data_IF_739741753581
#
_entry.id   IF_739741753581
#
_cell.length_a   1.000
_cell.length_b   1.000
_cell.length_c   1.000
_cell.angle_alpha   90.00
_cell.angle_beta   90.00
_cell.angle_gamma   90.00
#
_symmetry.space_group_name_H-M   'P 1'
#
loop_
_entity.id
_entity.type
_entity.pdbx_description
1 polymer ?
#
# COMPACT_ATOMS: atom_id res chain seq x y z
N UNK A 1 51.67 6.63 5.57
CA UNK A 1 51.41 7.34 6.92
C UNK A 1 50.95 8.38 6.26
N UNK A 2 49.34 9.15 6.97
CA UNK A 2 48.57 8.77 7.88
C UNK A 2 47.50 9.71 7.42
N UNK A 3 46.16 8.51 7.72
CA UNK A 3 44.84 8.76 7.89
C UNK A 3 44.32 9.88 8.69
N UNK A 4 43.31 10.55 8.03
CA UNK A 4 41.87 11.42 8.87
C UNK A 4 41.37 12.41 8.19
N UNK A 5 40.27 12.97 8.47
CA UNK A 5 38.90 12.12 9.01
C UNK A 5 38.08 13.06 8.54
N UNK A 6 36.37 12.86 7.74
CA UNK A 6 35.39 13.18 8.02
C UNK A 6 34.93 14.64 7.83
N UNK A 7 33.99 15.23 7.46
CA UNK A 7 32.34 14.43 7.39
C UNK A 7 31.52 14.82 6.36
N UNK A 8 31.14 13.90 5.54
CA UNK A 8 30.04 14.09 4.46
C UNK A 8 28.49 14.05 5.69
N UNK A 9 28.16 15.08 6.18
CA UNK A 9 27.12 14.78 7.19
C UNK A 9 25.88 15.65 6.48
N UNK A 10 25.04 14.70 5.56
CA UNK A 10 23.81 15.63 5.26
C UNK A 10 22.71 14.15 3.90
N UNK A 11 22.40 13.01 4.30
CA UNK A 11 21.72 12.53 3.96
C UNK A 11 20.80 11.71 5.01
N UNK A 12 19.32 11.73 5.11
CA UNK A 12 18.58 11.08 5.71
C UNK A 12 17.79 11.89 6.87
N UNK A 13 17.05 13.21 6.65
CA UNK A 13 16.23 13.52 7.29
C UNK A 13 14.47 13.36 7.00
N UNK A 14 14.39 12.84 5.94
CA UNK A 14 13.37 12.51 5.08
C UNK A 14 12.55 11.45 5.24
N UNK A 15 13.71 10.21 6.12
CA UNK A 15 12.95 8.70 6.88
C UNK A 15 12.06 8.61 8.10
N UNK A 16 12.32 9.69 8.88
CA UNK A 16 12.20 9.84 10.53
C UNK A 16 10.69 10.76 10.48
N UNK A 17 9.94 10.68 9.65
CA UNK A 17 8.64 11.20 10.27
C UNK A 17 7.14 10.07 9.57
N UNK A 18 7.48 9.00 10.00
CA UNK A 18 6.07 7.86 10.17
C UNK A 18 6.02 8.47 12.03
N UNK A 19 5.02 9.33 12.02
CA UNK A 19 4.05 8.41 13.37
C UNK A 19 3.49 7.67 13.98
N UNK A 20 3.75 6.89 14.32
CA UNK A 20 3.61 5.97 14.45
C UNK A 20 2.66 5.99 15.68
N UNK A 21 0.79 5.88 15.37
CA UNK A 21 -0.17 5.94 15.98
C UNK A 21 -0.65 5.02 15.52
N UNK A 22 -0.31 4.04 14.58
CA UNK A 22 -1.04 2.50 14.46
C UNK A 22 -0.23 1.47 13.52
N UNK A 23 0.27 0.29 14.16
CA UNK A 23 0.79 -0.46 13.27
C UNK A 23 0.44 -0.97 12.12
N UNK A 24 0.38 -0.55 10.86
CA UNK A 24 -0.41 -1.10 10.00
C UNK A 24 0.45 -2.00 9.24
N UNK A 25 -0.31 -3.01 8.81
CA UNK A 25 0.35 -4.26 7.90
C UNK A 25 -0.18 -3.83 6.02
N UNK A 26 0.90 -4.57 5.74
CA UNK A 26 0.18 -4.70 4.32
C UNK A 26 0.25 -6.22 3.80
N UNK A 27 -0.66 -6.63 2.98
CA UNK A 27 -0.26 -8.09 2.57
C UNK A 27 -0.93 -8.28 1.54
N UNK A 28 -0.61 -9.02 0.52
CA UNK A 28 -1.12 -9.66 -0.57
C UNK A 28 -2.52 -10.11 -0.17
N UNK A 29 -3.70 -9.95 -1.27
CA UNK A 29 -5.58 -10.33 -1.01
C UNK A 29 -5.02 -11.75 -1.73
N UNK A 30 -6.45 -12.24 -1.17
CA UNK A 30 -6.95 -13.84 -1.54
C UNK A 30 -8.48 -13.12 -1.90
N UNK A 31 -8.86 -14.58 -2.70
CA UNK A 31 -10.33 -14.50 -3.29
C UNK A 31 -11.42 -14.29 -1.98
N UNK A 32 -11.12 -14.65 -0.69
CA UNK A 32 -11.92 -14.79 0.62
C UNK A 32 -11.69 -13.22 0.61
N UNK A 33 -10.95 -12.35 0.30
CA UNK A 33 -10.84 -10.59 0.66
C UNK A 33 -11.91 -9.99 0.60
N UNK A 34 -12.63 -10.50 -0.65
CA UNK A 34 -13.98 -9.94 -1.45
C UNK A 34 -14.77 -9.36 -0.29
N UNK A 35 -14.94 -10.22 0.67
CA UNK A 35 -16.43 -9.09 1.87
C UNK A 35 -15.77 -7.84 2.25
N UNK A 36 -14.27 -8.01 2.52
CA UNK A 36 -13.50 -6.81 3.22
C UNK A 36 -13.58 -5.61 2.67
N UNK A 37 -12.91 -6.33 1.17
CA UNK A 37 -13.40 -5.35 0.04
C UNK A 37 -14.73 -4.61 -0.47
N UNK A 38 -15.26 -5.66 -0.77
CA UNK A 38 -16.69 -4.64 -0.16
C UNK A 38 -17.41 -3.62 0.29
N UNK A 39 -16.55 -3.71 1.91
CA UNK A 39 -17.17 -2.98 2.59
C UNK A 39 -16.08 -1.29 2.59
N UNK A 40 -15.08 -1.52 2.17
CA UNK A 40 -14.19 -0.34 1.56
C UNK A 40 -14.55 0.49 0.37
N UNK A 41 -15.63 -0.47 -0.52
CA UNK A 41 -15.92 -0.02 -1.62
C UNK A 41 -17.20 0.39 -1.41
N UNK A 42 -18.02 0.72 0.04
CA UNK A 42 -19.23 1.57 0.16
C UNK A 42 -19.58 2.67 0.35
N UNK A 43 -20.21 3.01 -0.76
CA UNK A 43 -20.67 4.79 -0.80
C UNK A 43 -19.65 5.22 -1.51
N UNK A 44 -18.08 4.55 -2.25
CA UNK A 44 -17.57 4.98 -3.00
C UNK A 44 -18.45 5.63 -4.17
N UNK A 45 -18.26 6.76 -5.19
CA UNK A 45 -18.37 7.25 -5.95
C UNK A 45 -20.53 7.00 -6.51
N UNK A 46 -21.05 7.06 -5.11
CA UNK A 46 -22.56 6.77 -4.69
C UNK A 46 -22.83 5.63 -5.46
N UNK A 47 -21.94 4.62 -4.99
CA UNK A 47 -21.96 3.04 -5.38
C UNK A 47 -21.64 2.56 -6.49
N UNK A 48 -20.91 3.28 -7.30
CA UNK A 48 -20.04 2.75 -8.60
C UNK A 48 -18.59 2.56 -8.59
N UNK A 49 -18.28 2.27 -7.42
CA UNK A 49 -17.15 1.76 -7.46
C UNK A 49 -16.88 0.43 -8.44
N UNK A 50 -15.29 0.57 -9.52
CA UNK A 50 -15.24 -0.15 -10.33
C UNK A 50 -14.44 -1.21 -9.61
N UNK A 51 -14.01 -1.12 -8.37
CA UNK A 51 -12.92 -1.84 -7.23
C UNK A 51 -13.49 -3.44 -7.12
N UNK A 52 -15.13 -3.51 -6.78
CA UNK A 52 -15.26 -4.95 -6.67
C UNK A 52 -15.81 -5.45 -7.56
N UNK A 53 -15.69 -5.01 -9.16
CA UNK A 53 -16.23 -5.38 -10.20
C UNK A 53 -14.60 -5.96 -10.52
N UNK A 54 -13.71 -5.51 -10.36
CA UNK A 54 -12.60 -6.01 -11.22
C UNK A 54 -11.59 -6.56 -10.52
N UNK A 55 -12.10 -6.57 -9.17
CA UNK A 55 -10.85 -7.60 -7.77
C UNK A 55 -10.26 -9.39 -8.57
N UNK A 56 -11.38 -9.54 -8.73
CA UNK A 56 -11.36 -11.36 -8.84
C UNK A 56 -10.75 -11.20 -10.10
N UNK A 57 -10.56 -10.31 -11.23
CA UNK A 57 -9.73 -10.19 -12.67
C UNK A 57 -8.51 -10.13 -12.16
N UNK A 58 -8.33 -8.94 -11.58
CA UNK A 58 -7.12 -8.54 -10.65
C UNK A 58 -6.22 -9.76 -10.04
N UNK A 59 -6.89 -10.44 -9.40
CA UNK A 59 -5.69 -11.63 -9.19
C UNK A 59 -5.30 -12.26 -10.10
N UNK A 60 -5.52 -12.56 -10.90
CA UNK A 60 -5.22 -13.50 -12.06
C UNK A 60 -4.21 -12.87 -13.30
N UNK A 61 -4.08 -11.81 -12.61
CA UNK A 61 -3.09 -10.83 -14.01
C UNK A 61 -1.81 -10.83 -13.95
N UNK A 62 -0.66 -11.50 -13.94
CA UNK A 62 0.37 -11.88 -14.02
C UNK A 62 1.02 -10.29 -13.42
N UNK A 63 2.22 -9.99 -13.01
CA UNK A 63 2.38 -8.52 -12.24
C UNK A 63 1.51 -7.72 -11.77
N UNK A 64 0.25 -7.90 -11.61
CA UNK A 64 -0.61 -7.17 -10.68
C UNK A 64 -0.20 -7.61 -9.95
N UNK A 65 -0.64 -6.77 -8.43
CA UNK A 65 -0.35 -7.09 -7.40
C UNK A 65 -1.76 -5.95 -6.26
N UNK A 66 -2.17 -6.86 -5.70
CA UNK A 66 -3.81 -6.23 -4.75
C UNK A 66 -2.92 -6.42 -3.30
N UNK A 67 -3.12 -5.41 -2.80
CA UNK A 67 -2.49 -5.24 -1.49
C UNK A 67 -3.87 -5.08 -0.78
N UNK A 68 -4.11 -5.43 0.58
CA UNK A 68 -4.65 -4.95 1.40
C UNK A 68 -3.73 -4.56 2.49
N UNK A 69 -4.16 -3.42 3.19
CA UNK A 69 -3.89 -3.03 4.19
C UNK A 69 -4.79 -2.96 5.67
N UNK A 70 -4.20 -3.70 6.52
CA UNK A 70 -4.53 -4.48 7.89
C UNK A 70 -4.59 -3.04 9.23
N UNK A 71 -5.04 -2.91 9.66
CA UNK A 71 -5.79 -2.30 11.02
C UNK A 71 -5.58 -2.92 11.77
N UNK A 72 -5.04 -3.10 13.10
CA UNK A 72 -5.63 -3.94 14.36
C UNK A 72 -6.69 -5.35 14.14
N UNK A 73 -5.98 -5.88 13.21
CA UNK A 73 -6.91 -7.39 12.31
C UNK A 73 -8.25 -6.67 11.51
N UNK A 74 -8.14 -5.48 11.35
CA UNK A 74 -9.23 -5.26 10.55
C UNK A 74 -8.86 -4.72 9.10
N UNK A 75 -8.96 -4.94 7.99
CA UNK A 75 -8.87 -4.73 6.41
C UNK A 75 -9.14 -2.99 6.38
N UNK A 76 -8.18 -1.91 6.35
CA UNK A 76 -9.04 -0.47 6.23
C UNK A 76 -8.92 0.22 4.84
N UNK A 77 -8.05 -0.56 4.01
CA UNK A 77 -7.56 0.04 2.66
C UNK A 77 -6.92 -1.27 1.86
N UNK A 78 -6.91 -0.53 0.10
CA UNK A 78 -6.58 -1.34 -0.44
C UNK A 78 -6.06 -0.68 -1.74
N UNK A 79 -5.00 -1.09 -2.07
CA UNK A 79 -4.20 -0.27 -2.97
C UNK A 79 -3.78 -1.75 -4.10
N UNK A 80 -3.50 -1.24 -5.29
CA UNK A 80 -3.44 -1.97 -6.65
C UNK A 80 -2.52 -1.26 -7.10
N UNK A 81 -0.96 -2.53 -7.41
CA UNK A 81 -0.15 -1.96 -8.23
C UNK A 81 0.08 -3.22 -9.32
N UNK A 82 0.56 -2.47 -10.08
CA UNK A 82 1.33 -3.19 -11.79
C UNK A 82 2.65 -3.25 -11.29
N UNK A 83 3.59 -4.34 -11.71
CA UNK A 83 4.84 -4.37 -12.03
C UNK A 83 4.90 -4.01 -13.60
N UNK A 84 5.95 -3.41 -13.92
CA UNK A 84 5.85 -3.36 -15.26
C UNK A 84 7.93 -3.03 -15.42
N UNK A 85 8.11 -2.59 -16.78
CA UNK A 85 9.79 -2.37 -17.38
C UNK A 85 10.15 -3.14 -16.64
N UNK A 86 9.77 -4.63 -17.24
CA UNK A 86 10.56 -5.93 -16.62
C UNK A 86 10.76 -6.41 -15.38
N UNK A 87 9.83 -5.79 -14.08
CA UNK A 87 10.37 -5.88 -12.77
C UNK A 87 10.79 -4.99 -12.01
N UNK A 88 11.04 -3.63 -12.98
CA UNK A 88 12.05 -2.56 -12.74
C UNK A 88 11.40 -1.21 -11.86
N UNK A 89 9.96 -1.51 -12.05
CA UNK A 89 8.71 -0.03 -12.04
C UNK A 89 7.81 -0.59 -10.79
N UNK A 90 7.14 -0.11 -9.95
CA UNK A 90 5.68 -0.30 -9.39
C UNK A 90 5.20 1.16 -9.96
N UNK A 91 3.79 0.51 -10.41
CA UNK A 91 2.82 1.60 -10.67
C UNK A 91 1.79 1.57 -9.93
N UNK A 92 1.47 2.66 -8.80
CA UNK A 92 0.01 2.12 -8.34
C UNK A 92 -0.56 2.59 -9.46
N UNK A 93 -2.25 1.99 -9.44
CA UNK A 93 -3.15 1.95 -9.74
C UNK A 93 -4.51 2.25 -9.41
N UNK A 94 -5.20 1.70 -8.11
CA UNK A 94 -5.96 1.70 -7.36
C UNK A 94 -5.67 2.36 -6.04
N UNK A 95 -6.84 3.23 -4.93
CA UNK A 95 -6.02 3.05 -3.88
C UNK A 95 -7.59 3.82 -3.33
N UNK A 96 -7.79 2.77 -2.46
CA UNK A 96 -9.07 3.42 -1.12
C UNK A 96 -8.43 2.92 -0.25
N UNK A 97 -9.21 3.97 1.15
CA UNK A 97 -9.65 3.46 2.01
C UNK A 97 -10.81 3.67 2.62
N UNK A 98 -11.47 2.78 3.92
CA UNK A 98 -12.57 2.73 4.16
C UNK A 98 -12.91 4.20 4.94
N UNK A 99 -13.99 4.32 4.96
CA UNK A 99 -14.32 5.88 5.32
C UNK A 99 -14.44 6.47 6.34
N UNK A 100 -14.32 5.58 7.47
CA UNK A 100 -14.52 5.46 8.86
C UNK A 100 -12.91 6.02 9.42
N UNK A 101 -11.45 5.44 8.27
CA UNK A 101 -10.22 4.94 8.40
C UNK A 101 -9.52 6.39 7.54
N UNK A 102 -9.86 7.47 7.55
CA UNK A 102 -10.03 8.52 6.47
C UNK A 102 -9.43 9.79 7.22
N UNK A 103 -8.17 10.52 6.95
CA UNK A 103 -7.94 11.75 7.77
C UNK A 103 -7.13 11.58 8.54
N UNK A 104 -6.66 9.89 8.84
CA UNK A 104 -5.34 9.70 9.97
C UNK A 104 -3.90 9.79 9.01
N UNK A 105 -3.82 9.91 7.92
CA UNK A 105 -2.75 9.75 7.05
C UNK A 105 -2.11 8.43 6.92
N UNK A 106 -3.37 7.43 7.23
CA UNK A 106 -2.93 6.19 6.40
C UNK A 106 -2.47 6.04 5.54
N UNK A 107 -2.59 6.76 3.93
CA UNK A 107 -2.07 6.26 2.75
C UNK A 107 -0.83 6.43 2.92
N UNK A 108 0.15 7.52 3.21
CA UNK A 108 1.42 7.65 3.57
C UNK A 108 2.33 6.22 4.22
N UNK A 109 1.55 5.73 5.02
CA UNK A 109 2.16 4.71 5.68
C UNK A 109 1.61 3.29 5.18
N UNK A 110 0.52 2.99 4.20
CA UNK A 110 0.29 2.42 3.23
C UNK A 110 1.13 1.88 2.41
N UNK A 111 1.72 3.38 1.97
CA UNK A 111 2.45 3.06 0.63
C UNK A 111 3.88 2.71 0.88
N UNK A 112 4.10 3.25 2.26
CA UNK A 112 5.66 2.86 2.71
C UNK A 112 5.68 1.06 3.11
N UNK A 113 4.96 0.85 3.08
CA UNK A 113 4.38 -0.68 3.89
C UNK A 113 4.86 -1.37 2.35
N UNK A 114 4.24 -0.76 1.29
CA UNK A 114 4.12 -1.65 0.15
C UNK A 114 5.44 -1.01 -0.79
N UNK A 115 6.15 -0.41 -0.49
CA UNK A 115 7.69 0.14 -0.71
C UNK A 115 8.44 -1.00 -0.25
N UNK A 116 8.30 -1.37 1.16
CA UNK A 116 9.39 -2.17 1.49
C UNK A 116 8.78 -3.94 1.33
N UNK A 117 8.08 -3.97 1.54
CA UNK A 117 7.40 -5.61 0.87
C UNK A 117 7.89 -5.55 -0.63
N UNK A 118 7.75 -4.45 -1.59
CA UNK A 118 8.04 -5.02 -2.97
C UNK A 118 9.45 -4.65 -3.19
N UNK A 119 10.43 -4.61 -2.12
CA UNK A 119 12.01 -4.91 -2.38
C UNK A 119 12.53 -6.07 -1.98
N UNK A 120 11.29 -7.11 -1.25
CA UNK A 120 11.44 -8.64 -1.07
C UNK A 120 11.20 -9.16 -1.88
N UNK A 121 10.89 -8.97 -3.49
CA UNK A 121 10.49 -9.80 -4.57
C UNK A 121 11.20 -9.77 -5.25
#
# INVERSE_FOLDING_TARGET
MDEKSQKVGSQNKAATRLSGKHKIRVRLAREEDYKDLLRISEGIYGGLDSLPLRFHDWLKIPNKLVYLAELEGKVVGVSVASIVSSGKTCMSSTFRIHNDYRGQGLSSSIEAEIAIDLRRI
#
